data_IF_580373730832
#
_entry.id   IF_580373730832
#
_cell.length_a   1.000
_cell.length_b   1.000
_cell.length_c   1.000
_cell.angle_alpha   90.00
_cell.angle_beta   90.00
_cell.angle_gamma   90.00
#
_symmetry.space_group_name_H-M   'P 1'
#
loop_
_entity.id
_entity.type
_entity.pdbx_description
1 polymer ?
#
# COMPACT_ATOMS: atom_id res chain seq x y z
N UNK A 1 16.28 11.49 16.79
CA UNK A 1 16.65 12.57 15.21
C UNK A 1 16.19 13.44 14.82
N UNK A 2 15.40 13.45 15.13
CA UNK A 2 14.53 15.02 14.24
C UNK A 2 15.57 16.29 15.18
N UNK A 3 15.50 16.31 16.50
CA UNK A 3 15.92 17.24 17.44
C UNK A 3 17.68 17.28 17.16
N UNK A 4 18.18 16.78 16.59
CA UNK A 4 20.00 16.69 16.54
C UNK A 4 19.67 17.25 14.60
N UNK A 5 18.68 17.52 14.22
CA UNK A 5 18.96 17.76 12.24
C UNK A 5 18.94 18.98 12.15
N UNK A 6 19.96 20.12 11.21
CA UNK A 6 19.81 21.41 10.97
C UNK A 6 18.07 21.87 10.26
N UNK A 7 17.51 22.60 10.87
CA UNK A 7 16.43 22.59 10.61
C UNK A 7 16.02 23.21 8.92
N UNK A 8 17.07 23.74 8.00
CA UNK A 8 16.77 23.50 6.99
C UNK A 8 16.77 22.11 6.05
N UNK A 9 17.13 21.20 6.37
CA UNK A 9 17.73 19.48 6.35
C UNK A 9 16.15 19.32 6.33
N UNK A 10 16.33 19.35 7.85
CA UNK A 10 14.54 18.89 8.42
C UNK A 10 13.55 19.14 7.25
N UNK A 11 13.33 20.22 6.83
CA UNK A 11 12.38 20.96 6.09
C UNK A 11 12.35 20.71 4.79
N UNK A 12 13.45 20.95 4.02
CA UNK A 12 13.57 20.69 2.63
C UNK A 12 13.85 19.08 2.11
N UNK A 13 13.94 18.48 3.07
CA UNK A 13 14.39 16.89 2.89
C UNK A 13 13.55 15.73 3.24
N UNK A 14 13.44 16.03 4.47
CA UNK A 14 12.81 14.76 5.53
C UNK A 14 11.49 14.90 5.95
N UNK A 15 10.91 16.19 5.48
CA UNK A 15 9.85 16.72 6.39
C UNK A 15 8.86 15.48 5.75
N UNK A 16 8.65 15.06 4.66
CA UNK A 16 7.93 14.14 4.25
C UNK A 16 7.84 12.55 4.52
N UNK A 17 9.07 12.25 5.26
CA UNK A 17 9.52 11.07 5.71
C UNK A 17 9.31 11.17 7.33
N UNK A 18 9.45 12.31 7.88
CA UNK A 18 9.30 12.11 9.69
C UNK A 18 7.40 12.18 9.75
N UNK A 19 6.79 12.97 9.26
CA UNK A 19 5.44 13.22 8.82
C UNK A 19 4.94 11.80 8.48
N UNK A 20 5.15 10.66 7.45
CA UNK A 20 5.12 8.89 7.14
C UNK A 20 5.23 8.61 8.65
N UNK A 21 6.48 8.47 8.73
CA UNK A 21 6.63 8.06 10.07
C UNK A 21 5.71 8.46 10.94
N UNK A 22 5.27 9.26 12.12
CA UNK A 22 4.84 9.67 12.67
C UNK A 22 3.12 9.26 12.54
N UNK A 23 2.92 9.49 11.46
CA UNK A 23 1.39 8.93 10.73
C UNK A 23 1.65 7.58 11.56
N UNK A 24 2.47 6.76 11.19
CA UNK A 24 2.51 4.79 10.50
C UNK A 24 2.26 4.88 12.41
N UNK A 25 3.82 5.16 13.28
CA UNK A 25 3.40 5.52 14.47
C UNK A 25 2.14 5.75 15.70
N UNK A 26 1.28 6.61 15.18
CA UNK A 26 -0.35 7.38 15.45
C UNK A 26 -1.05 6.18 15.57
N UNK A 27 -1.33 5.02 14.18
CA UNK A 27 -2.01 4.56 13.83
C UNK A 27 -2.37 3.33 14.98
N UNK A 28 -3.59 3.06 15.35
CA UNK A 28 -4.36 2.30 16.44
C UNK A 28 -4.66 1.22 15.56
N UNK A 29 -5.15 -0.05 16.75
CA UNK A 29 -5.62 -1.56 15.36
C UNK A 29 -6.55 -1.46 15.17
N UNK A 30 -8.10 -0.85 15.33
CA UNK A 30 -9.32 -0.14 14.65
C UNK A 30 -9.28 0.91 13.20
N UNK A 31 -8.29 1.37 13.30
CA UNK A 31 -8.36 2.09 12.38
C UNK A 31 -8.42 2.09 11.21
N UNK A 32 -8.98 2.58 9.71
CA UNK A 32 -8.85 2.19 8.83
C UNK A 32 -7.93 2.72 7.86
N UNK A 33 -7.65 2.27 6.55
CA UNK A 33 -6.30 2.81 5.51
C UNK A 33 -5.06 2.68 6.74
N UNK A 34 -4.66 1.73 7.15
CA UNK A 34 -3.80 1.62 7.59
C UNK A 34 -2.56 1.08 6.84
N UNK A 35 -1.10 1.80 6.95
CA UNK A 35 -0.33 1.57 6.43
C UNK A 35 0.29 0.12 7.04
N UNK A 36 0.56 -0.49 5.92
CA UNK A 36 1.08 -1.86 6.29
C UNK A 36 2.55 -2.52 6.06
N UNK A 37 3.22 -1.25 5.15
CA UNK A 37 4.46 -1.43 4.35
C UNK A 37 5.08 -0.15 4.86
N UNK A 38 6.46 0.20 5.47
CA UNK A 38 6.97 1.26 5.31
C UNK A 38 7.53 1.79 3.47
N UNK A 39 7.71 0.38 3.54
CA UNK A 39 8.31 0.91 1.62
C UNK A 39 7.42 0.81 0.85
N UNK A 40 6.04 0.14 1.01
CA UNK A 40 5.11 0.09 0.28
C UNK A 40 4.02 0.65 0.65
N UNK A 41 3.30 2.01 0.78
CA UNK A 41 2.65 2.52 1.74
C UNK A 41 1.31 2.33 0.93
N UNK A 42 1.23 2.07 -0.26
CA UNK A 42 -0.21 1.64 -1.52
C UNK A 42 -0.25 0.44 -1.07
N UNK A 43 0.42 -1.02 -0.26
CA UNK A 43 -0.49 -2.22 0.25
C UNK A 43 -1.37 -1.83 1.07
N UNK A 44 -2.39 -2.81 1.05
CA UNK A 44 -3.36 -2.75 1.86
C UNK A 44 -3.88 -4.58 1.99
N UNK A 45 -4.74 -4.97 3.15
CA UNK A 45 -4.95 -6.05 3.52
C UNK A 45 -6.02 -6.39 2.94
N UNK A 46 -6.22 -7.80 2.26
CA UNK A 46 -7.49 -8.50 1.74
C UNK A 46 -7.52 -10.17 2.81
N UNK A 47 -8.77 -9.71 3.18
CA UNK A 47 -9.49 -10.79 4.12
C UNK A 47 -9.25 -12.19 3.25
N UNK A 48 -8.88 -12.99 3.30
CA UNK A 48 -9.04 -14.50 2.62
C UNK A 48 -9.90 -15.38 3.22
N UNK A 49 -11.40 -15.53 2.61
CA UNK A 49 -12.09 -16.54 3.82
C UNK A 49 -11.41 -17.72 4.15
N UNK A 50 -10.12 -18.61 4.08
CA UNK A 50 -9.29 -19.23 4.23
C UNK A 50 -8.95 -19.37 5.61
N UNK A 51 -9.00 -20.21 6.60
CA UNK A 51 -8.86 -20.93 7.84
C UNK A 51 -7.63 -20.72 8.19
N UNK A 52 -6.73 -20.96 7.28
CA UNK A 52 -5.25 -21.17 7.75
C UNK A 52 -4.44 -19.83 7.43
N UNK A 53 -5.04 -18.90 6.77
CA UNK A 53 -4.09 -17.58 6.21
C UNK A 53 -5.58 -16.70 5.95
N UNK A 54 -6.04 -16.00 7.27
CA UNK A 54 -7.00 -15.00 6.77
C UNK A 54 -6.70 -13.67 5.99
N UNK A 55 -5.47 -13.47 5.90
CA UNK A 55 -5.24 -11.97 5.24
C UNK A 55 -3.47 -12.54 4.35
N UNK A 56 -4.03 -11.44 3.26
CA UNK A 56 -3.29 -11.49 2.09
C UNK A 56 -2.88 -9.82 2.27
N UNK A 57 -1.59 -9.02 2.04
CA UNK A 57 -0.93 -8.41 1.86
C UNK A 57 -0.28 -7.74 0.61
N UNK A 58 -1.11 -6.76 -0.55
CA UNK A 58 -0.81 -6.92 -1.34
C UNK A 58 -1.12 -5.52 -2.46
N UNK A 59 -1.63 -5.30 -3.35
CA UNK A 59 -1.49 -4.33 -4.13
C UNK A 59 -2.89 -5.04 -5.60
N UNK A 60 -3.84 -4.35 -5.67
CA UNK A 60 -4.78 -5.26 -6.41
C UNK A 60 -4.22 -4.97 -8.00
N UNK A 61 -3.92 -5.96 -9.19
CA UNK A 61 -3.68 -5.46 -10.73
C UNK A 61 -4.50 -6.88 -11.29
N UNK A 62 -4.62 -6.17 -12.49
CA UNK A 62 -5.78 -6.27 -13.28
C UNK A 62 -4.61 -6.66 -14.73
N UNK A 63 -4.51 -8.18 -15.27
CA UNK A 63 -3.72 -8.44 -16.16
C UNK A 63 -4.53 -8.75 -17.52
N UNK A 64 -4.34 -8.08 -18.38
CA UNK A 64 -5.34 -8.78 -20.04
C UNK A 64 -4.08 -9.79 -20.72
N UNK A 65 -4.15 -10.82 -21.07
CA UNK A 65 -4.06 -11.52 -22.26
C UNK A 65 -4.63 -12.19 -23.41
N UNK A 66 -4.12 -12.51 -24.44
CA UNK A 66 -4.60 -12.65 -25.69
C UNK A 66 -5.10 -13.95 -25.78
N UNK A 67 -6.83 -14.35 -25.87
CA UNK A 67 -7.12 -16.31 -25.63
C UNK A 67 -6.58 -16.95 -26.23
N UNK A 68 -5.49 -16.77 -27.14
CA UNK A 68 -5.08 -17.90 -27.61
C UNK A 68 -3.24 -18.14 -27.49
N UNK A 69 -2.77 -17.03 -27.45
CA UNK A 69 -1.26 -17.32 -27.08
C UNK A 69 -0.85 -16.72 -25.42
N UNK A 70 -2.13 -16.24 -24.78
CA UNK A 70 -1.78 -15.69 -23.18
C UNK A 70 -0.63 -14.59 -23.72
N UNK A 71 -0.73 -14.14 -24.36
CA UNK A 71 0.37 -12.63 -24.13
C UNK A 71 -0.18 -11.72 -23.59
N UNK A 72 0.61 -11.09 -22.60
CA UNK A 72 0.22 -10.13 -21.81
C UNK A 72 0.03 -8.55 -22.71
N UNK A 73 -1.06 -8.09 -22.84
CA UNK A 73 -1.12 -6.80 -23.51
C UNK A 73 -1.64 -5.96 -23.10
N UNK A 74 -1.88 -6.14 -21.72
CA UNK A 74 -2.26 -4.79 -20.70
C UNK A 74 -2.15 -5.40 -18.78
N UNK A 75 -1.36 -4.48 -18.13
CA UNK A 75 -1.23 -4.67 -16.75
C UNK A 75 -1.83 -3.42 -16.57
N UNK A 76 -2.74 -2.93 -15.12
CA UNK A 76 -3.43 -2.29 -14.58
C UNK A 76 -3.11 -2.40 -13.31
N UNK A 77 -2.79 -1.83 -12.33
CA UNK A 77 -2.84 -1.23 -10.87
C UNK A 77 -4.08 -0.70 -10.12
N UNK A 78 -4.42 -1.13 -9.02
CA UNK A 78 -5.50 -0.36 -8.73
C UNK A 78 -5.42 0.02 -7.47
N UNK A 79 -5.49 1.33 -6.70
CA UNK A 79 -5.06 1.77 -5.65
C UNK A 79 -6.18 1.73 -4.30
N UNK A 80 -7.53 1.14 -5.13
CA UNK A 80 -8.42 0.61 -3.94
C UNK A 80 -8.72 -0.84 -4.10
N UNK A 81 -9.17 -1.83 -2.97
CA UNK A 81 -9.99 -3.18 -2.93
C UNK A 81 -11.19 -2.38 -3.80
N UNK A 82 -11.46 -2.30 -4.75
CA UNK A 82 -12.99 -2.64 -5.46
C UNK A 82 -13.58 -3.98 -5.80
N UNK A 83 -14.82 -4.58 -5.29
CA UNK A 83 -14.83 -5.47 -5.64
C UNK A 83 -15.39 -5.94 -7.18
N UNK A 84 -14.94 -6.90 -7.43
CA UNK A 84 -14.77 -7.97 -9.24
C UNK A 84 -15.81 -6.96 -10.03
N UNK A 85 -16.76 -7.39 -9.76
CA UNK A 85 -18.29 -7.09 -10.29
C UNK A 85 -18.36 -5.45 -10.22
N UNK A 86 -17.64 -4.29 -10.02
CA UNK A 86 -17.51 -2.71 -10.13
C UNK A 86 -16.19 -3.04 -10.87
N UNK A 87 -15.16 -3.47 -11.56
CA UNK A 87 -14.54 -3.65 -12.18
C UNK A 87 -15.01 -3.31 -13.76
#
# INVERSE_FOLDING_TARGET
MQRKLPQYLLFEIYQKHFLFYQRVLAQKPKDKNKIYSLHEPDVYVIAKGKDHKQYEYGNKVSIVSTKHTNIIVGVASHDKNIHDSKL
#
